data_IF_999812689903
#
_entry.id   IF_999812689903
#
_cell.length_a   1.000
_cell.length_b   1.000
_cell.length_c   1.000
_cell.angle_alpha   90.00
_cell.angle_beta   90.00
_cell.angle_gamma   90.00
#
_symmetry.space_group_name_H-M   'P 1'
#
loop_
_entity.id
_entity.type
_entity.pdbx_description
1 polymer ?
#
# COMPACT_ATOMS: atom_id res chain seq x y z
N UNK A 1 4.66 15.56 3.05
CA UNK A 1 4.43 14.89 1.78
C UNK A 1 4.67 15.40 1.01
N UNK A 2 5.38 14.73 -0.10
CA UNK A 2 5.66 15.64 -1.51
C UNK A 2 4.74 15.69 -2.55
N UNK A 3 3.73 16.20 -3.02
CA UNK A 3 2.96 15.65 -4.30
C UNK A 3 3.62 15.87 -5.44
N UNK A 4 3.77 14.78 -6.59
CA UNK A 4 4.67 14.83 -8.11
C UNK A 4 4.26 13.91 -8.51
N UNK A 5 4.92 13.07 -9.99
CA UNK A 5 4.99 12.30 -10.31
C UNK A 5 5.79 11.26 -10.17
N UNK A 6 6.31 9.89 -9.64
CA UNK A 6 6.85 8.52 -9.37
C UNK A 6 7.05 8.03 -10.06
N UNK A 7 7.73 7.21 -10.52
CA UNK A 7 8.28 5.75 -10.72
C UNK A 7 8.97 4.87 -10.39
N UNK A 8 8.99 3.56 -9.89
CA UNK A 8 9.57 2.72 -9.50
C UNK A 8 8.84 1.09 -10.14
N UNK A 9 9.90 0.03 -9.84
CA UNK A 9 9.83 -1.12 -10.14
C UNK A 9 8.76 -1.88 -8.97
N UNK A 10 7.89 -2.75 -9.35
CA UNK A 10 7.06 -3.72 -8.08
C UNK A 10 8.42 -3.78 -6.89
N UNK A 11 9.22 -4.30 -7.17
CA UNK A 11 10.21 -4.59 -6.08
C UNK A 11 11.13 -3.24 -5.34
N UNK A 12 11.25 -2.16 -5.82
CA UNK A 12 11.34 -0.75 -5.77
C UNK A 12 10.63 -0.07 -4.87
N UNK A 13 8.82 -0.87 -4.79
CA UNK A 13 7.82 0.09 -3.97
C UNK A 13 8.12 -0.51 -2.48
N UNK A 14 9.11 -1.39 -2.36
CA UNK A 14 8.73 -2.20 -0.73
C UNK A 14 10.45 -1.87 0.00
N UNK A 15 10.09 -2.05 0.82
CA UNK A 15 11.45 -1.76 1.56
C UNK A 15 11.58 -3.23 2.38
N UNK A 16 12.91 -3.91 2.12
CA UNK A 16 13.26 -5.52 2.41
C UNK A 16 13.81 -5.02 3.69
N UNK A 17 12.60 -5.02 4.60
CA UNK A 17 12.91 -5.66 6.34
C UNK A 17 13.82 -6.99 6.82
N UNK A 18 14.29 -6.86 7.13
CA UNK A 18 14.81 -8.32 7.98
C UNK A 18 13.86 -9.36 8.52
N UNK A 19 12.80 -9.08 8.67
CA UNK A 19 11.60 -9.20 9.27
C UNK A 19 10.57 -8.97 7.71
N UNK A 20 9.73 -9.83 7.19
CA UNK A 20 8.93 -9.38 6.05
C UNK A 20 7.44 -9.24 6.84
N UNK A 21 7.03 -7.70 6.60
CA UNK A 21 6.23 -7.18 7.13
C UNK A 21 5.69 -6.07 6.13
N UNK A 22 4.26 -5.35 6.90
CA UNK A 22 3.67 -4.42 6.16
C UNK A 22 4.87 -2.91 5.32
N UNK A 23 4.90 -2.96 4.03
CA UNK A 23 5.18 -2.16 3.60
C UNK A 23 5.28 -2.03 2.09
N UNK A 24 5.85 0.14 1.95
CA UNK A 24 5.56 0.14 0.07
C UNK A 24 4.12 1.22 0.33
N UNK A 25 3.06 0.92 0.95
CA UNK A 25 2.28 1.89 1.45
C UNK A 25 2.33 3.76 0.62
N UNK A 26 1.26 4.14 -0.32
CA UNK A 26 1.44 5.15 -0.94
C UNK A 26 0.63 6.08 -0.53
N UNK A 27 0.17 6.85 0.14
CA UNK A 27 -1.25 7.56 0.72
C UNK A 27 -1.28 8.95 -0.38
N UNK A 28 -2.81 9.01 -0.55
CA UNK A 28 -3.24 9.94 -1.39
C UNK A 28 -3.25 9.92 -2.65
N UNK A 29 -2.65 8.85 -3.76
CA UNK A 29 -2.88 8.45 -4.87
C UNK A 29 -3.92 9.06 -5.66
N UNK A 30 -3.46 9.73 -6.95
CA UNK A 30 -4.61 10.27 -7.53
C UNK A 30 -4.47 9.77 -8.89
N UNK A 31 -3.68 9.11 -9.52
CA UNK A 31 -3.50 8.00 -10.47
C UNK A 31 -2.23 6.70 -10.26
N UNK A 32 -2.39 6.16 -11.12
CA UNK A 32 -1.52 4.68 -10.88
C UNK A 32 -1.67 4.22 -12.36
N UNK A 33 -0.62 3.67 -12.68
CA UNK A 33 -0.52 3.04 -14.11
C UNK A 33 0.69 1.94 -13.75
N UNK A 34 -0.02 0.94 -14.07
CA UNK A 34 0.64 -0.46 -13.55
C UNK A 34 0.50 -1.40 -14.62
N UNK A 35 1.59 -1.40 -15.28
CA UNK A 35 2.40 -2.18 -16.84
C UNK A 35 3.54 -2.53 -16.59
N UNK A 36 3.98 -3.20 -17.77
CA UNK A 36 5.29 -3.78 -18.14
C UNK A 36 5.87 -3.17 -19.27
N UNK A 37 5.37 -1.83 -19.70
CA UNK A 37 5.00 -1.39 -21.40
C UNK A 37 4.12 -1.94 -22.07
N UNK A 38 3.88 -2.97 -22.10
CA UNK A 38 2.57 -3.54 -22.93
C UNK A 38 1.26 -2.95 -23.40
N UNK A 39 0.50 -3.28 -24.13
CA UNK A 39 -0.58 -1.79 -24.96
C UNK A 39 -1.61 -1.80 -23.88
N UNK A 40 -1.81 -2.59 -22.70
CA UNK A 40 -2.91 -2.57 -21.97
C UNK A 40 -2.49 -2.09 -20.51
N UNK A 41 -1.80 -1.09 -20.06
CA UNK A 41 -1.89 -1.40 -18.08
C UNK A 41 -3.02 -0.97 -17.76
N UNK A 42 -2.80 -1.77 -16.38
CA UNK A 42 -3.79 -1.06 -15.66
C UNK A 42 -3.75 0.77 -15.44
N UNK A 43 -4.63 0.67 -15.43
CA UNK A 43 -4.76 2.44 -14.72
C UNK A 43 -5.80 2.57 -13.88
N UNK A 44 -5.57 3.01 -12.56
CA UNK A 44 -5.92 3.08 -11.28
C UNK A 44 -6.18 4.99 -11.13
N UNK A 45 -7.64 5.54 -11.16
CA UNK A 45 -7.53 6.69 -10.75
C UNK A 45 -8.46 6.89 -9.33
N UNK A 46 -8.26 7.26 -8.13
CA UNK A 46 -8.51 7.87 -6.82
C UNK A 46 -9.76 8.78 -7.25
N UNK A 47 -10.85 8.71 -6.46
CA UNK A 47 -11.81 10.37 -6.37
C UNK A 47 -11.72 10.86 -5.34
N UNK A 48 -11.59 12.13 -4.64
CA UNK A 48 -11.71 12.74 -3.58
C UNK A 48 -12.18 12.82 -3.14
N UNK A 49 -12.86 12.61 -1.17
CA UNK A 49 -13.83 12.99 -1.00
C UNK A 49 -13.64 14.44 -0.41
N UNK A 50 -14.91 15.10 -0.17
CA UNK A 50 -15.53 16.19 0.52
C UNK A 50 -13.96 16.92 1.31
N UNK A 51 -13.58 16.30 1.69
CA UNK A 51 -12.04 16.35 2.27
C UNK A 51 -11.45 16.95 1.96
N UNK A 52 -11.33 16.15 0.53
CA UNK A 52 -10.13 16.07 -0.54
C UNK A 52 -8.81 15.12 0.32
N UNK A 53 -9.82 14.21 0.86
CA UNK A 53 -9.08 13.17 1.15
C UNK A 53 -8.82 12.11 0.12
N UNK A 54 -7.60 11.01 -0.35
CA UNK A 54 -7.79 10.48 -1.02
C UNK A 54 -7.03 8.76 -0.82
N UNK A 55 -7.31 7.54 -1.25
CA UNK A 55 -7.13 6.59 -0.55
C UNK A 55 -5.15 6.13 -1.27
N UNK A 56 -4.63 5.70 -0.85
CA UNK A 56 -3.31 4.75 -1.46
C UNK A 56 -3.63 4.16 -2.12
N UNK A 57 -2.05 3.28 -2.26
CA UNK A 57 -1.73 1.93 -2.91
C UNK A 57 -0.82 1.38 -2.60
N UNK A 58 -0.59 -0.11 -2.40
CA UNK A 58 0.68 -1.15 -2.03
C UNK A 58 0.16 -1.57 -3.57
N UNK A 59 1.60 -2.46 -4.13
CA UNK A 59 1.34 -3.02 -5.00
C UNK A 59 2.57 -3.84 -4.51
N UNK A 60 2.69 -5.11 -4.46
CA UNK A 60 4.06 -6.56 -4.20
C UNK A 60 3.66 -7.40 -4.83
N UNK A 61 4.50 -8.28 -4.76
CA UNK A 61 4.89 -9.59 -5.37
C UNK A 61 4.20 -11.10 -4.72
N UNK A 62 3.51 -10.56 -3.00
CA UNK A 62 3.56 -11.44 -2.03
C UNK A 62 2.03 -10.73 -1.29
N UNK A 63 1.13 -11.61 -1.01
CA UNK A 63 -0.31 -10.83 -0.20
C UNK A 63 0.33 -10.55 1.36
N UNK A 64 -0.24 -9.70 2.17
CA UNK A 64 -0.14 -9.27 3.30
C UNK A 64 -0.34 -10.56 4.34
N UNK A 65 -0.66 -11.87 4.15
CA UNK A 65 -0.73 -13.35 4.63
C UNK A 65 0.66 -13.75 4.24
N UNK A 66 1.20 -14.02 3.35
CA UNK A 66 2.28 -14.75 2.47
C UNK A 66 3.46 -14.37 3.78
N UNK A 67 3.58 -12.69 3.62
CA UNK A 67 4.94 -11.94 4.24
C UNK A 67 4.13 -12.28 5.76
N UNK A 68 3.45 -12.28 6.55
CA UNK A 68 3.33 -12.28 8.27
C UNK A 68 3.31 -13.64 8.48
N UNK A 69 3.95 -14.83 7.54
CA UNK A 69 3.96 -16.15 8.08
C UNK A 69 4.98 -16.77 7.77
N UNK A 70 5.98 -15.93 7.61
CA UNK A 70 7.34 -16.27 7.16
C UNK A 70 8.43 -14.87 8.25
N UNK A 71 9.60 -15.97 8.58
CA UNK A 71 10.50 -15.11 9.56
C UNK A 71 11.67 -14.47 8.87
N UNK A 72 11.54 -14.64 7.33
CA UNK A 72 13.00 -14.22 6.92
C UNK A 72 12.73 -13.93 5.24
N UNK A 73 13.30 -12.98 4.23
CA UNK A 73 12.59 -12.56 3.23
C UNK A 73 12.59 -13.42 2.17
N UNK A 74 13.90 -14.70 2.32
CA UNK A 74 14.21 -15.52 1.47
C UNK A 74 13.22 -17.34 1.93
N UNK A 75 12.41 -16.91 2.42
CA UNK A 75 11.17 -18.13 3.00
C UNK A 75 9.60 -17.93 2.13
N UNK A 76 9.80 -16.69 1.59
CA UNK A 76 8.56 -16.09 0.96
C UNK A 76 8.79 -16.94 -0.20
N UNK A 77 7.26 -17.77 -0.23
CA UNK A 77 6.67 -18.74 -1.94
C UNK A 77 7.39 -17.48 -3.36
N UNK A 78 7.52 -18.53 -4.21
CA UNK A 78 7.49 -18.00 -5.44
C UNK A 78 6.15 -17.33 -5.84
N UNK A 79 6.26 -15.71 -6.26
CA UNK A 79 5.13 -15.65 -6.63
C UNK A 79 4.54 -15.89 -7.66
N UNK A 80 3.32 -15.80 -7.62
CA UNK A 80 2.05 -15.65 -8.48
C UNK A 80 1.08 -14.82 -9.26
N UNK A 81 1.65 -13.63 -9.16
CA UNK A 81 1.17 -12.61 -9.62
C UNK A 81 1.63 -11.23 -9.00
N UNK A 82 0.89 -10.11 -8.96
CA UNK A 82 0.90 -8.85 -8.67
C UNK A 82 -0.26 -8.82 -7.62
N UNK A 83 0.06 -8.30 -6.13
CA UNK A 83 -0.88 -7.94 -5.53
C UNK A 83 -1.31 -6.30 -5.21
N UNK A 84 -2.35 -5.61 -5.82
CA UNK A 84 -2.47 -4.58 -5.37
C UNK A 84 -3.52 -4.11 -4.50
N UNK A 85 -3.28 -3.22 -3.13
CA UNK A 85 -3.86 -3.03 -2.53
C UNK A 85 -4.31 -1.54 -2.47
N UNK A 86 -5.75 -1.16 -2.58
CA UNK A 86 -6.20 -0.03 -2.47
C UNK A 86 -6.90 0.36 -1.22
N UNK A 87 -6.03 1.59 -0.43
CA UNK A 87 -6.57 1.82 0.94
C UNK A 87 -7.07 2.78 0.80
N UNK A 88 -8.45 2.68 1.60
CA UNK A 88 -8.64 4.24 2.09
C UNK A 88 -8.16 5.09 3.39
N UNK A 89 -7.53 4.03 4.42
CA UNK A 89 -6.67 4.01 5.24
C UNK A 89 -5.94 2.81 6.05
N UNK A 90 -5.23 3.58 6.37
CA UNK A 90 -4.34 2.15 7.36
C UNK A 90 -3.76 2.91 8.88
N UNK A 91 -4.01 1.72 9.58
CA UNK A 91 -3.28 1.81 10.84
C UNK A 91 -1.90 2.62 11.10
N UNK A 92 -1.65 3.83 11.89
CA UNK A 92 -0.24 4.20 12.12
C UNK A 92 0.45 3.44 12.64
N UNK A 93 1.93 3.62 12.68
CA UNK A 93 2.75 2.45 12.87
C UNK A 93 2.97 2.45 14.93
N UNK A 94 3.11 3.61 15.22
CA UNK A 94 3.84 4.15 16.48
C UNK A 94 4.92 3.25 16.66
N UNK A 95 5.49 3.06 17.56
CA UNK A 95 6.92 2.26 18.61
C UNK A 95 6.71 1.37 19.31
N UNK A 96 5.45 0.28 19.55
CA UNK A 96 5.21 -0.34 20.50
C UNK A 96 5.93 -1.59 20.03
N UNK A 97 6.99 -1.56 19.47
CA UNK A 97 8.13 -2.94 19.36
C UNK A 97 8.84 -2.61 20.79
N UNK A 98 9.32 -1.73 21.26
CA UNK A 98 9.67 -0.95 22.65
C UNK A 98 9.36 0.66 22.48
N UNK A 99 8.24 0.92 22.91
CA UNK A 99 8.17 2.45 23.50
C UNK A 99 6.44 2.63 23.00
N UNK A 100 6.19 3.89 22.96
CA UNK A 100 4.58 4.16 22.70
C UNK A 100 4.24 3.26 21.84
N UNK A 101 2.31 3.03 21.79
CA UNK A 101 1.91 3.20 21.06
C UNK A 101 1.32 4.03 19.65
N UNK A 102 0.34 3.71 19.07
CA UNK A 102 0.16 4.44 17.56
C UNK A 102 -0.82 5.53 18.44
N UNK A 103 -0.39 6.70 18.87
CA UNK A 103 -1.06 7.81 19.10
C UNK A 103 -2.62 8.11 18.66
N UNK A 104 -3.24 8.32 19.06
CA UNK A 104 -5.17 8.21 19.34
C UNK A 104 -5.32 8.51 18.02
N UNK A 105 -5.09 9.95 17.46
CA UNK A 105 -5.16 11.00 16.70
C UNK A 105 -4.96 9.71 15.22
N UNK A 106 -3.67 9.14 15.21
CA UNK A 106 -3.27 8.32 13.96
C UNK A 106 -3.70 6.34 14.14
N UNK A 107 -4.31 6.09 15.28
CA UNK A 107 -4.98 4.59 15.53
C UNK A 107 -6.40 4.82 14.12
N UNK A 108 -6.45 3.81 13.44
CA UNK A 108 -7.57 3.76 12.31
C UNK A 108 -8.91 3.24 13.52
N UNK A 109 -9.63 3.86 13.70
CA UNK A 109 -10.39 3.24 14.64
C UNK A 109 -11.53 2.73 13.49
N UNK A 110 -12.72 1.23 13.65
CA UNK A 110 -13.86 1.08 12.87
C UNK A 110 -14.97 2.40 12.75
N UNK A 111 -15.25 2.26 11.56
CA UNK A 111 -15.95 3.55 11.03
C UNK A 111 -16.47 3.73 9.97
N UNK A 112 -18.13 4.50 9.39
CA UNK A 112 -18.83 3.95 7.70
C UNK A 112 -17.18 5.05 7.00
N UNK A 113 -17.09 4.29 5.71
CA UNK A 113 -15.74 5.01 4.80
C UNK A 113 -16.61 4.30 3.55
N UNK A 114 -16.72 5.47 2.59
CA UNK A 114 -17.03 5.05 1.45
C UNK A 114 -16.34 5.33 0.48
N UNK A 115 -15.71 5.24 -0.21
CA UNK A 115 -14.78 5.55 -1.49
C UNK A 115 -14.46 5.29 -2.57
N UNK A 116 -14.33 5.73 -3.58
CA UNK A 116 -14.54 5.66 -5.51
C UNK A 116 -12.92 5.56 -5.74
N UNK A 117 -13.04 4.78 -6.64
CA UNK A 117 -12.20 4.41 -7.55
C UNK A 117 -12.29 4.08 -9.34
N UNK A 118 -11.43 4.41 -10.32
CA UNK A 118 -12.22 3.95 -11.39
C UNK A 118 -10.67 3.27 -11.93
N UNK A 119 -11.10 1.90 -12.35
CA UNK A 119 -10.50 1.34 -13.06
C UNK A 119 -10.52 1.07 -14.67
N UNK A 120 -9.42 1.39 -15.61
CA UNK A 120 -9.59 1.84 -16.68
C UNK A 120 -8.43 0.61 -17.21
#
# INVERSE_FOLDING_TARGET
VRVGRFASSVDGLAVAYARPQETGHRPGLRSLVVGDGSATPLTVTTVPDASGHRAGFQLSRWTPQQMTDVGHPHELPASDGLHLLLDDAQHGLGSRACGPDVLPRHALWPSLRTWEVLLG
#
